data_IF_620235710328
#
_entry.id   IF_620235710328
#
_cell.length_a   1.000
_cell.length_b   1.000
_cell.length_c   1.000
_cell.angle_alpha   90.00
_cell.angle_beta   90.00
_cell.angle_gamma   90.00
#
_symmetry.space_group_name_H-M   'P 1'
#
loop_
_entity.id
_entity.type
_entity.pdbx_description
1 polymer ?
#
# COMPACT_ATOMS: atom_id res chain seq x y z
N UNK A 1 -17.55 -23.60 -32.78
CA UNK A 1 -16.94 -24.86 -32.20
C UNK A 1 -16.10 -25.74 -32.79
N UNK A 2 -16.82 -26.53 -34.00
CA UNK A 2 -16.15 -27.32 -34.85
C UNK A 2 -15.11 -27.30 -35.22
N UNK A 3 -14.26 -26.22 -35.47
CA UNK A 3 -12.80 -25.71 -36.30
C UNK A 3 -12.08 -25.24 -35.20
N UNK A 4 -12.31 -24.89 -33.90
CA UNK A 4 -11.14 -25.08 -32.77
C UNK A 4 -10.76 -26.42 -32.02
N UNK A 5 -11.89 -27.11 -32.03
CA UNK A 5 -11.58 -28.62 -31.49
C UNK A 5 -10.91 -29.27 -32.66
N UNK A 6 -11.44 -29.62 -34.19
CA UNK A 6 -10.75 -30.24 -35.31
C UNK A 6 -9.18 -30.03 -35.08
N UNK A 7 -8.80 -28.35 -35.17
CA UNK A 7 -7.63 -27.77 -35.42
C UNK A 7 -6.66 -28.09 -33.70
N UNK A 8 -7.74 -27.98 -32.43
CA UNK A 8 -6.77 -28.66 -31.23
C UNK A 8 -6.49 -29.94 -31.21
N UNK A 9 -7.00 -31.30 -32.15
CA UNK A 9 -7.26 -32.55 -31.89
C UNK A 9 -6.41 -32.86 -32.86
N UNK A 10 -6.04 -32.11 -33.85
CA UNK A 10 -4.76 -32.24 -34.86
C UNK A 10 -3.41 -32.32 -34.21
N UNK A 11 -3.20 -31.32 -33.28
CA UNK A 11 -1.87 -30.69 -32.35
C UNK A 11 -1.15 -31.90 -32.06
N UNK A 12 0.45 -32.38 -32.21
CA UNK A 12 0.93 -32.79 -31.43
C UNK A 12 0.71 -33.09 -29.76
N UNK A 13 0.66 -33.86 -29.06
CA UNK A 13 0.46 -34.23 -27.86
C UNK A 13 0.98 -33.19 -26.93
N UNK A 14 2.78 -33.03 -26.92
CA UNK A 14 3.17 -32.02 -26.38
C UNK A 14 2.46 -30.37 -26.36
N UNK A 15 2.48 -30.33 -27.57
CA UNK A 15 1.64 -28.52 -28.37
C UNK A 15 0.64 -28.43 -27.19
N UNK A 16 -0.21 -29.81 -27.08
CA UNK A 16 -1.69 -29.90 -26.53
C UNK A 16 -1.30 -29.52 -24.84
N UNK A 17 -0.66 -30.29 -24.12
CA UNK A 17 -0.72 -30.12 -22.98
C UNK A 17 0.26 -28.41 -22.59
N UNK A 18 1.06 -28.13 -23.57
CA UNK A 18 1.51 -27.10 -23.57
C UNK A 18 0.68 -25.99 -22.93
N UNK A 19 -0.41 -25.93 -24.19
CA UNK A 19 -0.99 -24.79 -24.76
C UNK A 19 -2.22 -24.95 -22.75
N UNK A 20 -2.46 -26.00 -22.69
CA UNK A 20 -3.31 -26.13 -21.71
C UNK A 20 -2.78 -25.85 -20.10
N UNK A 21 -1.42 -26.21 -20.15
CA UNK A 21 -0.61 -25.51 -18.37
C UNK A 21 -0.10 -24.31 -18.66
N UNK A 22 0.23 -24.21 -20.02
CA UNK A 22 0.88 -22.31 -19.86
C UNK A 22 -0.58 -21.20 -19.74
N UNK A 23 -1.61 -21.59 -20.17
CA UNK A 23 -2.58 -20.54 -20.47
C UNK A 23 -2.91 -19.98 -18.96
N UNK A 24 -3.08 -21.66 -17.61
CA UNK A 24 -3.36 -20.76 -16.47
C UNK A 24 -1.83 -19.92 -16.01
N UNK A 25 -0.93 -20.29 -16.35
CA UNK A 25 0.34 -20.24 -15.69
C UNK A 25 0.31 -18.64 -16.31
N UNK A 26 0.33 -18.08 -17.51
CA UNK A 26 0.13 -16.97 -17.71
C UNK A 26 -0.71 -15.98 -16.91
N UNK A 27 -1.67 -16.30 -16.94
CA UNK A 27 -2.77 -16.04 -16.51
C UNK A 27 -2.86 -15.13 -14.87
N UNK A 28 -1.89 -16.28 -14.55
CA UNK A 28 -1.23 -16.44 -12.96
C UNK A 28 -0.38 -15.02 -12.93
N UNK A 29 0.54 -15.18 -13.56
CA UNK A 29 1.49 -14.42 -14.31
C UNK A 29 0.94 -12.63 -13.97
N UNK A 30 0.02 -12.74 -15.23
CA UNK A 30 -0.94 -11.50 -15.17
C UNK A 30 -1.22 -10.85 -14.40
N UNK A 31 -2.23 -11.85 -13.50
CA UNK A 31 -2.99 -11.36 -11.94
C UNK A 31 -1.99 -11.14 -11.34
N UNK A 32 -0.98 -11.56 -10.87
CA UNK A 32 0.13 -11.42 -10.01
C UNK A 32 0.84 -9.82 -10.10
N UNK A 33 1.24 -9.73 -11.42
CA UNK A 33 1.77 -8.18 -11.92
C UNK A 33 0.69 -7.30 -11.63
N UNK A 34 -0.59 -7.97 -11.74
CA UNK A 34 -1.55 -6.36 -11.54
C UNK A 34 -1.84 -6.27 -10.48
N UNK A 35 -1.43 -7.07 -9.56
CA UNK A 35 -1.53 -7.03 -8.15
C UNK A 35 -0.24 -6.10 -7.26
N UNK A 36 0.74 -6.24 -8.07
CA UNK A 36 2.17 -5.49 -7.55
C UNK A 36 2.29 -4.01 -8.04
N UNK A 37 1.60 -4.28 -9.01
CA UNK A 37 1.39 -2.39 -9.53
C UNK A 37 0.68 -2.05 -8.57
N UNK A 38 -0.75 -2.61 -8.45
CA UNK A 38 -1.59 -1.71 -7.18
C UNK A 38 -0.96 -1.72 -6.11
N UNK A 39 -0.08 -2.50 -5.72
CA UNK A 39 0.55 -2.62 -4.42
C UNK A 39 1.19 -1.50 -3.93
N UNK A 40 1.94 -1.46 -4.60
CA UNK A 40 3.35 0.17 -4.84
C UNK A 40 2.46 1.07 -4.25
N UNK A 41 0.91 1.69 -5.31
CA UNK A 41 0.25 2.86 -5.03
C UNK A 41 -0.51 3.08 -3.62
N UNK A 42 -0.88 0.98 -2.67
CA UNK A 42 -0.99 1.51 -1.32
C UNK A 42 0.32 2.02 -0.52
N UNK A 43 1.18 1.21 -0.64
CA UNK A 43 2.78 1.67 -0.02
C UNK A 43 3.14 2.95 -0.32
N UNK A 44 2.96 3.81 -1.12
CA UNK A 44 2.98 4.92 -1.51
C UNK A 44 2.15 5.99 0.10
N UNK A 45 0.82 5.68 -0.40
CA UNK A 45 -0.14 5.99 0.50
C UNK A 45 0.06 5.83 1.76
N UNK A 46 0.49 4.88 2.20
CA UNK A 46 0.67 4.81 3.65
C UNK A 46 1.46 5.79 4.19
N UNK A 47 2.66 5.66 3.37
CA UNK A 47 3.97 6.68 3.95
C UNK A 47 3.35 7.76 4.15
N UNK A 48 2.48 8.76 3.25
CA UNK A 48 1.92 9.79 2.97
C UNK A 48 1.47 9.76 4.71
N UNK A 49 0.36 8.88 4.85
CA UNK A 49 -0.95 9.02 5.89
C UNK A 49 0.24 9.44 6.89
N UNK A 50 1.40 8.22 7.42
CA UNK A 50 2.08 7.90 8.08
C UNK A 50 2.65 9.60 8.31
N UNK A 51 3.31 10.61 8.00
CA UNK A 51 4.14 11.44 7.65
C UNK A 51 2.74 12.41 7.85
N UNK A 52 1.65 12.65 7.38
CA UNK A 52 0.49 13.44 8.14
C UNK A 52 0.29 13.39 9.20
N UNK A 53 0.42 12.31 9.74
CA UNK A 53 -0.33 12.03 11.08
C UNK A 53 0.67 12.62 12.04
N UNK A 54 2.22 12.01 11.53
CA UNK A 54 3.39 12.44 12.60
C UNK A 54 3.82 14.40 12.42
N UNK A 55 2.95 14.94 11.15
CA UNK A 55 2.87 16.27 11.35
C UNK A 55 2.16 16.98 12.18
N UNK A 56 0.90 16.24 12.30
CA UNK A 56 -0.41 16.47 13.06
C UNK A 56 0.29 16.60 14.95
N UNK A 57 0.36 15.26 15.20
CA UNK A 57 1.19 14.93 16.46
C UNK A 57 2.48 16.14 16.95
N UNK A 58 3.03 16.41 16.35
CA UNK A 58 4.10 16.98 16.39
C UNK A 58 3.60 18.70 16.30
N UNK A 59 2.66 19.03 15.33
CA UNK A 59 1.94 20.55 15.84
C UNK A 59 1.08 20.45 16.96
N UNK A 60 0.95 19.50 17.66
CA UNK A 60 -0.01 19.70 18.70
C UNK A 60 1.00 19.58 19.80
N UNK A 61 1.46 18.67 19.72
CA UNK A 61 2.88 18.56 21.15
C UNK A 61 3.76 20.53 20.88
N UNK A 62 3.99 20.82 19.96
CA UNK A 62 4.24 22.18 19.99
C UNK A 62 3.47 23.24 20.59
N UNK A 63 2.13 22.96 20.26
CA UNK A 63 0.92 23.83 21.07
C UNK A 63 1.29 23.59 22.21
N UNK A 64 0.65 22.26 22.89
CA UNK A 64 1.19 22.28 24.65
C UNK A 64 2.39 22.31 25.25
N UNK A 65 3.32 22.67 24.58
CA UNK A 65 5.12 23.37 25.13
C UNK A 65 5.32 24.53 25.32
N UNK A 66 3.81 25.19 23.84
CA UNK A 66 3.95 26.81 23.66
C UNK A 66 2.82 26.96 25.13
N UNK A 67 1.79 26.39 25.67
CA UNK A 67 0.90 26.96 26.29
C UNK A 67 1.68 26.77 27.33
N UNK A 68 2.42 25.47 27.84
CA UNK A 68 3.40 25.35 29.09
C UNK A 68 4.39 26.49 28.99
N UNK A 69 4.96 27.03 28.18
CA UNK A 69 5.97 28.06 28.38
C UNK A 69 4.85 29.24 28.95
N UNK A 70 4.39 29.85 28.18
CA UNK A 70 3.30 30.89 28.46
C UNK A 70 2.41 30.45 29.41
N UNK A 71 2.06 30.03 30.65
CA UNK A 71 1.40 29.46 32.04
C UNK A 71 2.43 29.46 32.94
N UNK A 72 4.04 28.99 32.49
CA UNK A 72 4.73 29.42 33.55
C UNK A 72 5.71 30.42 33.37
N UNK A 73 6.01 30.71 32.54
CA UNK A 73 5.76 32.41 32.80
C UNK A 73 4.85 33.18 33.57
N UNK A 74 3.78 33.14 33.33
CA UNK A 74 2.53 33.73 34.42
C UNK A 74 2.90 33.84 35.51
N UNK A 75 2.96 32.39 36.04
CA UNK A 75 2.83 31.55 37.15
C UNK A 75 4.40 32.31 38.14
N UNK A 76 5.54 32.63 37.11
CA UNK A 76 6.33 33.21 37.89
C UNK A 76 6.60 34.58 37.80
N UNK A 77 5.92 35.55 36.54
CA UNK A 77 5.65 36.90 37.21
C UNK A 77 4.27 37.44 38.23
N UNK A 78 3.46 36.56 38.28
CA UNK A 78 2.24 36.41 39.36
C UNK A 78 2.92 35.95 40.68
N UNK A 79 3.40 35.50 40.84
CA UNK A 79 3.95 34.67 42.41
C UNK A 79 5.52 35.23 42.63
N UNK A 80 6.50 35.69 41.73
CA UNK A 80 7.73 35.48 42.02
C UNK A 80 8.82 34.32 42.41
N UNK A 81 7.86 33.40 42.22
CA UNK A 81 8.67 31.63 42.70
C UNK A 81 10.00 31.31 41.31
N UNK A 82 10.63 31.31 41.65
CA UNK A 82 11.78 30.26 40.83
C UNK A 82 11.33 29.40 40.52
N UNK A 83 10.35 28.36 40.86
CA UNK A 83 10.16 26.58 40.88
C UNK A 83 9.19 27.18 39.17
N UNK A 84 8.16 27.76 38.84
CA UNK A 84 7.65 28.18 37.40
C UNK A 84 9.04 28.08 36.36
N UNK A 85 10.66 28.51 36.91
CA UNK A 85 11.05 28.93 35.96
C UNK A 85 11.87 27.67 34.96
N UNK A 86 11.54 26.24 36.04
CA UNK A 86 11.65 24.75 35.61
C UNK A 86 10.96 24.55 34.42
N UNK A 87 9.40 24.54 34.68
CA UNK A 87 8.78 23.94 33.23
C UNK A 87 8.91 25.42 32.23
N UNK A 88 9.02 26.03 32.63
CA UNK A 88 9.34 26.98 31.06
C UNK A 88 10.38 27.26 30.48
N UNK A 89 11.75 26.68 31.67
CA UNK A 89 13.29 26.52 30.38
C UNK A 89 12.68 24.59 29.75
N UNK A 90 12.22 24.02 30.37
CA UNK A 90 12.25 22.55 29.54
C UNK A 90 11.65 22.71 28.43
N UNK A 91 10.08 23.37 28.77
CA UNK A 91 9.04 23.33 27.85
C UNK A 91 9.86 24.51 26.62
N UNK A 92 10.68 25.14 26.98
CA UNK A 92 11.54 26.18 25.90
C UNK A 92 12.50 25.45 24.80
N UNK A 93 13.21 24.35 25.74
CA UNK A 93 14.46 23.38 25.02
C UNK A 93 13.18 22.41 23.97
N UNK A 94 12.23 22.37 24.56
CA UNK A 94 11.47 20.78 23.67
C UNK A 94 11.08 21.77 22.63
N UNK A 95 10.82 23.05 22.68
CA UNK A 95 10.33 23.93 21.75
C UNK A 95 10.98 24.07 20.70
N UNK A 96 12.25 24.12 20.69
CA UNK A 96 13.34 24.09 19.80
C UNK A 96 13.07 22.75 18.98
N UNK A 97 13.46 21.49 19.61
CA UNK A 97 13.33 20.24 19.51
C UNK A 97 12.22 20.25 18.46
N UNK A 98 10.79 20.20 18.95
CA UNK A 98 10.06 20.40 18.17
C UNK A 98 9.36 20.95 16.89
N UNK A 99 10.10 22.38 16.77
CA UNK A 99 10.30 22.94 15.78
C UNK A 99 11.20 22.67 14.56
N UNK A 100 12.29 22.34 15.06
CA UNK A 100 13.35 21.06 13.83
C UNK A 100 12.68 19.94 13.37
N UNK A 101 12.09 19.12 14.10
CA UNK A 101 11.41 18.17 13.89
C UNK A 101 10.19 18.02 12.68
N UNK A 102 9.76 19.49 13.15
CA UNK A 102 8.21 20.03 12.00
C UNK A 102 9.12 20.08 11.00
N UNK A 103 10.28 20.91 10.95
CA UNK A 103 11.07 20.98 9.21
C UNK A 103 11.62 20.06 9.24
N UNK A 104 12.24 18.61 9.74
CA UNK A 104 11.86 17.83 8.75
C UNK A 104 11.22 17.07 8.31
N UNK A 105 10.33 16.74 8.94
CA UNK A 105 8.91 16.27 8.51
C UNK A 105 8.31 17.31 7.13
N UNK A 106 8.48 18.52 7.05
CA UNK A 106 8.47 19.09 5.87
C UNK A 106 9.56 19.24 4.80
N UNK A 107 10.98 18.77 4.71
CA UNK A 107 11.52 19.22 3.97
C UNK A 107 11.56 18.76 2.65
N UNK A 108 11.10 17.06 2.37
CA UNK A 108 10.70 17.00 1.15
C UNK A 108 9.31 16.56 0.78
N UNK A 109 8.55 17.74 1.11
CA UNK A 109 7.09 18.28 0.99
C UNK A 109 7.05 19.01 -0.47
N UNK A 110 6.65 18.50 -1.31
CA UNK A 110 6.00 19.30 -2.84
C UNK A 110 5.50 20.49 -2.28
N UNK A 111 5.49 20.80 -1.26
CA UNK A 111 4.85 22.46 -0.60
C UNK A 111 5.36 23.28 -0.42
N UNK A 112 5.62 24.41 -1.07
CA UNK A 112 6.55 25.53 -0.94
C UNK A 112 5.64 26.16 0.50
N UNK A 113 4.23 26.59 0.41
CA UNK A 113 3.86 26.43 1.63
C UNK A 113 3.87 26.28 2.84
N UNK A 114 3.97 24.80 3.01
CA UNK A 114 3.89 24.04 3.94
C UNK A 114 5.30 24.11 4.40
N UNK A 115 6.87 24.76 3.64
CA UNK A 115 7.93 25.04 4.23
C UNK A 115 7.73 26.23 5.05
N UNK A 116 7.22 27.30 4.47
CA UNK A 116 7.04 28.59 4.77
C UNK A 116 5.95 28.73 6.06
N UNK A 117 5.02 28.19 6.12
CA UNK A 117 4.58 27.87 7.64
C UNK A 117 5.27 27.93 8.65
N UNK A 118 6.15 26.34 8.66
CA UNK A 118 7.48 25.77 9.62
C UNK A 118 8.21 27.18 9.93
N UNK A 119 8.48 27.55 8.70
CA UNK A 119 9.68 28.77 9.05
C UNK A 119 9.41 29.86 10.12
N UNK A 120 7.68 30.09 9.44
CA UNK A 120 6.78 31.16 10.54
C UNK A 120 6.94 30.92 11.71
N UNK A 121 6.48 30.10 11.93
CA UNK A 121 6.11 29.05 13.06
C UNK A 121 7.71 28.88 14.07
N UNK A 122 8.52 28.93 13.88
CA UNK A 122 9.69 28.97 14.33
C UNK A 122 10.10 30.33 14.45
N UNK A 123 10.34 31.28 13.43
CA UNK A 123 10.84 32.53 13.86
C UNK A 123 9.61 33.10 14.81
N UNK A 124 8.11 32.99 15.07
CA UNK A 124 7.32 33.56 15.93
C UNK A 124 7.95 32.92 17.24
N UNK A 125 7.89 31.65 17.47
CA UNK A 125 7.99 31.29 18.41
C UNK A 125 9.58 31.33 19.54
N UNK A 126 10.45 31.63 18.38
CA UNK A 126 11.96 32.41 18.46
C UNK A 126 11.73 33.69 19.46
N UNK A 127 11.08 34.46 18.62
CA UNK A 127 10.86 36.36 18.94
C UNK A 127 10.22 35.70 20.71
N UNK A 128 8.81 34.91 20.53
CA UNK A 128 8.39 34.84 21.84
C UNK A 128 9.00 34.36 22.72
N UNK A 129 10.35 33.39 22.70
CA UNK A 129 10.66 33.16 24.02
C UNK A 129 11.92 34.13 24.53
N UNK A 130 12.18 34.82 23.04
CA UNK A 130 13.42 36.02 23.24
C UNK A 130 12.74 37.34 24.06
N UNK A 131 11.73 37.83 24.04
CA UNK A 131 10.94 38.91 24.90
C UNK A 131 10.35 38.09 25.96
N UNK A 132 10.16 37.34 26.33
CA UNK A 132 10.04 36.45 27.42
C UNK A 132 11.45 36.55 28.78
N UNK A 133 12.53 36.07 27.61
CA UNK A 133 13.50 35.79 28.28
C UNK A 133 14.35 37.40 28.88
N UNK A 134 13.83 38.15 28.07
CA UNK A 134 14.81 39.48 28.02
C UNK A 134 13.53 40.08 29.37
N UNK A 135 12.22 39.66 29.74
CA UNK A 135 11.48 40.19 31.09
C UNK A 135 12.06 39.51 32.29
N UNK A 136 12.11 37.91 32.09
CA UNK A 136 12.53 36.90 33.04
C UNK A 136 13.83 37.96 34.09
N UNK A 137 14.80 38.27 33.13
CA UNK A 137 15.98 38.83 33.17
C UNK A 137 15.84 40.32 34.20
N UNK A 138 14.98 41.46 33.13
CA UNK A 138 14.94 41.99 34.44
C UNK A 138 13.87 42.16 35.49
N UNK A 139 13.25 41.23 35.58
CA UNK A 139 12.29 40.66 37.11
C UNK A 139 13.57 40.49 38.40
N UNK A 140 14.47 39.37 37.36
CA UNK A 140 15.81 39.01 38.37
C UNK A 140 16.27 40.48 38.31
N UNK A 141 16.18 41.71 38.13
CA UNK A 141 17.36 43.05 38.37
C UNK A 141 16.04 44.00 38.92
N UNK A 142 15.26 43.62 40.07
CA UNK A 142 14.48 43.84 40.86
C UNK A 142 12.98 44.74 39.70
N UNK A 143 13.27 44.79 38.78
CA UNK A 143 12.04 45.40 37.77
C UNK A 143 10.57 44.56 37.58
N UNK A 144 10.24 43.92 38.70
CA UNK A 144 8.88 43.13 38.52
C UNK A 144 7.60 43.87 38.01
N UNK A 145 7.29 45.03 37.64
CA UNK A 145 6.68 45.83 37.02
C UNK A 145 6.54 45.57 35.67
N UNK A 146 7.62 45.64 35.21
CA UNK A 146 8.08 45.05 33.37
C UNK A 146 7.05 43.97 32.81
N UNK A 147 7.51 42.39 33.93
CA UNK A 147 6.76 41.63 33.06
C UNK A 147 4.85 41.96 33.52
N UNK A 148 5.08 42.55 34.56
CA UNK A 148 2.80 42.79 34.83
C UNK A 148 2.67 43.40 33.82
N UNK A 149 3.49 44.54 33.47
CA UNK A 149 3.04 45.14 32.28
C UNK A 149 2.91 44.46 30.69
N UNK A 150 3.81 43.74 30.78
CA UNK A 150 3.94 43.06 29.38
C UNK A 150 2.87 42.01 29.52
N UNK A 151 2.31 41.33 30.50
CA UNK A 151 1.09 40.60 30.99
C UNK A 151 0.03 41.66 30.29
N UNK A 152 -0.07 42.42 30.84
CA UNK A 152 -0.84 43.27 30.58
C UNK A 152 -1.46 43.85 29.23
N UNK A 153 -0.30 43.66 28.66
CA UNK A 153 -0.08 44.30 27.13
C UNK A 153 -1.26 43.44 26.30
N UNK A 154 -1.13 42.16 26.39
CA UNK A 154 -1.72 41.17 25.78
C UNK A 154 -0.70 40.18 24.28
N UNK A 155 0.44 41.16 24.66
CA UNK A 155 1.44 40.88 23.32
C UNK A 155 2.01 39.66 23.56
N UNK A 156 2.27 39.09 24.70
CA UNK A 156 2.55 37.03 24.68
C UNK A 156 1.34 36.66 24.14
N UNK A 157 0.29 36.72 24.64
CA UNK A 157 -1.26 36.10 24.02
C UNK A 157 -1.22 36.50 22.30
N UNK A 158 -1.08 37.54 22.26
CA UNK A 158 -0.99 37.79 20.42
C UNK A 158 -0.34 36.70 19.64
N UNK A 159 0.85 36.81 20.14
CA UNK A 159 2.16 35.94 19.77
C UNK A 159 1.34 34.16 19.67
N UNK A 160 1.16 34.15 20.99
CA UNK A 160 0.59 32.79 20.96
C UNK A 160 -0.44 32.41 20.38
N UNK A 161 -1.22 33.02 19.93
CA UNK A 161 -2.78 33.33 18.76
C UNK A 161 -2.02 33.07 17.78
N UNK A 162 -1.07 33.82 16.94
CA UNK A 162 -0.66 33.95 15.57
C UNK A 162 -0.29 32.76 15.24
N UNK A 163 1.00 31.96 16.14
CA UNK A 163 1.69 30.98 16.26
C UNK A 163 0.41 29.83 16.28
N UNK A 164 -0.37 29.84 17.36
CA UNK A 164 -1.36 28.35 17.01
C UNK A 164 -2.25 28.31 15.63
N UNK A 165 -2.19 29.77 15.27
CA UNK A 165 -2.88 29.85 14.08
C UNK A 165 -2.27 29.60 13.01
N UNK A 166 -0.66 29.11 12.30
CA UNK A 166 -0.08 28.86 11.82
C UNK A 166 -0.26 27.34 11.72
N UNK A 167 0.20 26.69 13.19
CA UNK A 167 -0.02 25.58 13.11
C UNK A 167 -1.33 24.74 13.02
N UNK A 168 -2.33 25.90 13.55
CA UNK A 168 -3.83 25.35 12.81
C UNK A 168 -4.00 25.25 11.17
N UNK A 169 -3.24 26.25 10.39
CA UNK A 169 -3.44 25.97 8.88
C UNK A 169 -2.60 24.82 8.50
N UNK A 170 -1.54 24.59 9.02
CA UNK A 170 -0.28 23.24 8.58
C UNK A 170 -1.30 21.77 8.92
N UNK A 171 -1.98 21.96 9.94
CA UNK A 171 -2.66 20.67 10.50
C UNK A 171 -3.95 20.64 10.02
N UNK A 172 -4.76 20.97 9.33
CA UNK A 172 -5.58 21.49 8.39
C UNK A 172 -4.90 21.34 7.02
N UNK A 173 -4.42 21.47 6.35
CA UNK A 173 -3.58 21.29 4.84
C UNK A 173 -3.18 19.98 4.99
N UNK A 174 -2.61 19.06 6.32
CA UNK A 174 -2.10 17.72 6.67
C UNK A 174 -3.14 16.80 6.73
N UNK A 175 -4.32 17.32 7.53
CA UNK A 175 -5.58 16.32 7.17
C UNK A 175 -6.45 16.56 5.58
N UNK A 176 -6.20 17.63 5.08
CA UNK A 176 -6.68 17.30 3.98
C UNK A 176 -5.85 16.50 2.51
N UNK A 177 -4.75 16.42 3.11
CA UNK A 177 -3.80 15.32 2.15
C UNK A 177 -4.34 13.83 2.39
N UNK A 178 -4.51 13.69 3.93
CA UNK A 178 -4.41 12.55 4.52
C UNK A 178 -6.36 12.31 4.00
N UNK A 179 -7.40 12.74 3.93
CA UNK A 179 -8.48 12.81 3.87
C UNK A 179 -8.36 12.06 1.74
N UNK A 180 -7.92 13.01 1.45
CA UNK A 180 -7.96 12.65 0.02
C UNK A 180 -7.42 11.37 -0.13
N UNK A 181 -5.96 11.22 0.26
CA UNK A 181 -5.93 9.99 -0.18
C UNK A 181 -6.21 8.63 0.76
N UNK A 182 -6.62 8.92 1.62
CA UNK A 182 -7.47 7.76 2.27
C UNK A 182 -8.76 7.39 1.19
N UNK A 183 -9.67 8.08 0.93
CA UNK A 183 -10.48 8.05 -0.09
C UNK A 183 -10.05 7.13 -1.62
N UNK A 184 -9.12 7.87 -1.98
CA UNK A 184 -8.21 7.13 -3.32
C UNK A 184 -7.99 5.53 -2.76
N UNK A 185 -7.37 5.08 -1.63
CA UNK A 185 -7.10 3.92 -1.11
C UNK A 185 -8.26 2.64 -0.86
N UNK A 186 -9.41 3.60 -0.47
CA UNK A 186 -10.10 2.95 -0.57
C UNK A 186 -11.16 2.36 -0.99
N UNK A 187 -10.95 3.41 -2.32
CA UNK A 187 -11.56 2.82 -3.86
C UNK A 187 -10.72 1.99 -4.73
N UNK A 188 -9.48 2.22 -4.28
CA UNK A 188 -9.14 0.61 -4.83
C UNK A 188 -9.08 -0.51 -4.29
N UNK A 189 -9.04 -0.47 -2.81
CA UNK A 189 -9.20 -1.82 -2.13
C UNK A 189 -10.12 -2.30 -2.50
N UNK A 190 -11.42 -1.96 -3.32
CA UNK A 190 -12.60 -3.00 -3.70
C UNK A 190 -11.64 -3.36 -5.23
N UNK A 191 -10.92 -2.76 -5.87
CA UNK A 191 -10.63 -2.76 -7.42
C UNK A 191 -9.67 -4.12 -7.27
N UNK A 192 -8.90 -4.12 -6.34
CA UNK A 192 -7.82 -5.03 -6.02
C UNK A 192 -8.93 -6.32 -5.37
N UNK A 193 -9.46 -6.36 -4.28
CA UNK A 193 -10.32 -7.21 -3.82
C UNK A 193 -11.16 -8.00 -5.54
N UNK A 194 -11.41 -7.50 -5.84
CA UNK A 194 -11.98 -7.92 -7.42
C UNK A 194 -11.22 -8.47 -8.52
N UNK A 195 -10.31 -7.68 -8.48
CA UNK A 195 -9.09 -8.77 -9.42
C UNK A 195 -8.93 -9.69 -9.15
N UNK A 196 -8.87 -9.81 -7.42
CA UNK A 196 -7.73 -11.14 -7.24
C UNK A 196 -8.85 -12.43 -7.49
N UNK A 197 -10.00 -12.00 -6.70
CA UNK A 197 -11.13 -12.95 -6.54
C UNK A 197 -11.60 -13.38 -7.98
N UNK A 198 -11.86 -12.30 -8.44
CA UNK A 198 -12.11 -12.97 -10.24
C UNK A 198 -11.31 -13.83 -11.06
N UNK A 199 -9.48 -13.00 -10.87
CA UNK A 199 -8.69 -13.73 -11.48
C UNK A 199 -8.57 -15.04 -11.15
N UNK A 200 -8.70 -15.18 -9.58
CA UNK A 200 -8.56 -16.82 -9.13
C UNK A 200 -9.91 -17.59 -9.76
N UNK A 201 -10.78 -16.81 -9.59
CA UNK A 201 -11.92 -17.96 -10.42
C UNK A 201 -11.94 -17.93 -11.54
N UNK A 202 -11.27 -17.24 -12.51
CA UNK A 202 -10.79 -17.65 -13.62
C UNK A 202 -9.78 -18.64 -14.11
N UNK A 203 -8.75 -18.56 -12.82
CA UNK A 203 -7.69 -19.69 -13.35
C UNK A 203 -8.47 -20.64 -12.98
N UNK A 204 -9.31 -21.10 -11.81
CA UNK A 204 -9.34 -22.28 -11.34
C UNK A 204 -10.59 -22.88 -12.28
N UNK A 205 -11.38 -22.27 -13.44
CA UNK A 205 -11.98 -22.03 -14.24
C UNK A 205 -11.19 -23.09 -15.38
N UNK A 206 -10.42 -21.98 -15.92
CA UNK A 206 -9.25 -22.74 -17.12
C UNK A 206 -8.43 -23.48 -16.64
N UNK A 207 -8.42 -23.50 -15.44
CA UNK A 207 -7.19 -25.16 -15.26
C UNK A 207 -8.47 -26.24 -15.15
N UNK A 208 -9.90 -26.65 -14.46
CA UNK A 208 -10.48 -27.58 -14.44
C UNK A 208 -11.19 -27.76 -15.93
N UNK A 209 -11.31 -26.51 -16.55
CA UNK A 209 -11.44 -26.44 -18.65
C UNK A 209 -10.49 -27.47 -18.74
N UNK A 210 -9.25 -26.86 -18.64
CA UNK A 210 -8.01 -27.58 -19.39
C UNK A 210 -7.71 -29.42 -18.61
N UNK A 211 -8.34 -29.88 -17.37
CA UNK A 211 -8.24 -31.02 -17.39
C UNK A 211 -9.18 -31.61 -17.87
N UNK A 212 -10.32 -31.31 -17.92
CA UNK A 212 -11.71 -31.96 -18.89
C UNK A 212 -10.83 -32.03 -20.30
N UNK A 213 -10.54 -31.16 -21.24
CA UNK A 213 -9.98 -30.87 -21.95
C UNK A 213 -8.62 -32.30 -22.39
N UNK A 214 -7.72 -32.33 -21.30
CA UNK A 214 -6.78 -33.48 -21.38
C UNK A 214 -7.57 -34.71 -21.21
N UNK A 215 -8.51 -35.09 -20.47
CA UNK A 215 -9.25 -36.34 -19.84
C UNK A 215 -9.13 -36.92 -21.48
N UNK A 216 -10.19 -35.96 -21.93
CA UNK A 216 -10.90 -36.57 -23.43
C UNK A 216 -9.79 -36.37 -24.43
N UNK A 217 -9.14 -35.76 -24.54
CA UNK A 217 -8.23 -35.67 -25.59
C UNK A 217 -6.92 -36.80 -26.01
N UNK A 218 -6.66 -36.83 -24.48
CA UNK A 218 -5.30 -37.68 -24.13
C UNK A 218 -6.04 -38.95 -23.46
N UNK A 219 -6.19 -38.63 -22.35
CA UNK A 219 -6.41 -40.05 -21.20
C UNK A 219 -7.51 -41.01 -21.46
N UNK A 220 -8.45 -40.19 -22.07
CA UNK A 220 -9.55 -41.43 -22.16
C UNK A 220 -9.67 -42.10 -23.87
N UNK A 221 -8.60 -41.27 -24.55
CA UNK A 221 -7.89 -42.13 -26.19
C UNK A 221 -6.76 -43.30 -25.49
N UNK A 222 -6.12 -43.35 -24.67
CA UNK A 222 -4.96 -43.91 -24.27
C UNK A 222 -5.68 -44.82 -23.18
N UNK A 223 -6.22 -44.71 -22.66
CA UNK A 223 -7.40 -46.08 -21.92
C UNK A 223 -8.02 -46.86 -22.26
N UNK A 224 -8.60 -46.20 -23.42
CA UNK A 224 -8.96 -47.29 -24.41
C UNK A 224 -8.05 -48.10 -25.26
N UNK A 225 -7.06 -47.49 -25.93
CA UNK A 225 -5.90 -48.54 -26.31
C UNK A 225 -4.88 -49.30 -25.62
N UNK A 226 -5.22 -49.02 -24.79
CA UNK A 226 -4.10 -49.76 -23.50
C UNK A 226 -5.61 -51.25 -23.02
N UNK A 227 -6.86 -50.57 -23.20
CA UNK A 227 -7.81 -52.41 -23.14
C UNK A 227 -7.77 -52.85 -24.67
N UNK A 228 -8.24 -52.15 -25.53
CA UNK A 228 -8.09 -53.22 -27.27
C UNK A 228 -6.34 -53.82 -26.90
N UNK A 229 -5.44 -53.22 -26.13
CA UNK A 229 -4.32 -54.05 -26.52
C UNK A 229 -4.59 -55.54 -25.59
N UNK A 230 -4.82 -55.29 -24.34
CA UNK A 230 -5.04 -56.19 -23.35
C UNK A 230 -6.21 -57.03 -24.34
N UNK A 231 -7.72 -57.05 -25.02
CA UNK A 231 -8.44 -57.74 -25.66
C UNK A 231 -7.52 -58.73 -26.48
N UNK A 232 -6.72 -57.69 -27.01
CA UNK A 232 -5.48 -58.84 -28.33
C UNK A 232 -5.20 -60.04 -27.78
N UNK A 233 -4.24 -59.37 -26.37
CA UNK A 233 -3.80 -60.27 -25.61
C UNK A 233 -4.57 -61.17 -25.34
N UNK A 234 -5.79 -61.50 -25.08
CA UNK A 234 -6.60 -62.39 -24.65
C UNK A 234 -7.35 -63.17 -25.66
N UNK A 235 -6.80 -62.76 -26.85
CA UNK A 235 -7.10 -63.18 -28.95
C UNK A 235 -8.56 -62.86 -28.45
N UNK A 236 -9.21 -61.74 -27.94
CA UNK A 236 -10.23 -61.23 -28.59
C UNK A 236 -10.10 -60.18 -30.27
N UNK A 237 -10.82 -60.22 -30.58
CA UNK A 237 -10.75 -58.99 -31.76
C UNK A 237 -11.37 -57.71 -31.37
N UNK A 238 -10.24 -56.40 -31.06
CA UNK A 238 -10.56 -55.11 -30.78
C UNK A 238 -10.55 -54.16 -31.42
N UNK A 239 -11.50 -53.17 -31.05
CA UNK A 239 -12.31 -51.92 -31.64
C UNK A 239 -10.92 -50.85 -31.18
N UNK A 240 -10.16 -50.39 -32.27
CA UNK A 240 -9.36 -49.03 -32.39
C UNK A 240 -10.11 -47.59 -32.60
N UNK A 241 -10.81 -46.63 -31.74
CA UNK A 241 -11.04 -45.63 -31.63
C UNK A 241 -10.23 -44.76 -32.43
N UNK A 242 -10.72 -43.15 -33.00
CA UNK A 242 -10.14 -42.10 -32.60
C UNK A 242 -8.65 -42.44 -34.09
N UNK A 243 -8.86 -43.61 -35.28
CA UNK A 243 -7.84 -43.48 -35.91
C UNK A 243 -7.84 -42.72 -37.47
N UNK A 244 -9.15 -41.31 -37.26
CA UNK A 244 -8.96 -40.16 -38.41
C UNK A 244 -7.96 -39.53 -37.73
N UNK A 245 -7.55 -39.16 -36.16
CA UNK A 245 -7.08 -38.35 -35.76
C UNK A 245 -5.32 -38.19 -36.47
N UNK A 246 -4.48 -36.87 -37.06
CA UNK A 246 -3.16 -36.87 -36.94
C UNK A 246 -2.21 -36.79 -36.25
N UNK A 247 -2.83 -36.91 -34.95
CA UNK A 247 -1.51 -36.71 -33.71
C UNK A 247 -1.14 -38.13 -33.50
N UNK A 248 -0.64 -38.17 -32.08
CA UNK A 248 0.36 -39.52 -31.61
C UNK A 248 -0.70 -40.57 -31.75
N UNK A 249 -1.87 -39.84 -31.03
CA UNK A 249 -2.62 -41.06 -30.73
C UNK A 249 -3.23 -41.29 -31.52
N UNK A 250 -3.62 -40.74 -32.67
CA UNK A 250 -4.12 -41.18 -33.94
C UNK A 250 -3.07 -42.03 -34.63
N UNK A 251 -1.85 -42.17 -34.64
CA UNK A 251 -0.44 -42.74 -35.11
C UNK A 251 -0.64 -43.98 -34.29
N UNK A 252 -0.94 -44.04 -32.79
CA UNK A 252 -0.88 -45.17 -32.51
C UNK A 252 -2.27 -46.35 -32.57
N UNK A 253 -3.28 -45.53 -32.71
CA UNK A 253 -4.12 -46.05 -33.17
C UNK A 253 -4.24 -46.91 -34.16
N UNK A 254 -3.88 -46.24 -35.45
CA UNK A 254 -3.63 -46.87 -36.76
C UNK A 254 -2.36 -47.96 -37.07
N UNK A 255 -1.47 -47.99 -36.34
CA UNK A 255 -0.56 -48.78 -35.68
C UNK A 255 -0.52 -49.94 -35.15
N UNK A 256 -1.74 -50.29 -34.07
CA UNK A 256 -2.04 -51.25 -33.80
C UNK A 256 -3.17 -52.38 -34.33
N UNK A 257 -4.04 -51.05 -35.04
CA UNK A 257 -5.20 -51.71 -36.08
C UNK A 257 -4.56 -52.70 -36.88
N UNK A 258 -3.37 -51.85 -37.69
CA UNK A 258 -2.67 -52.80 -38.71
C UNK A 258 -1.85 -54.42 -37.93
N UNK A 259 -1.38 -53.90 -36.97
CA UNK A 259 -0.67 -54.85 -36.35
C UNK A 259 -1.25 -56.33 -36.09
N UNK A 260 -2.97 -55.87 -35.33
CA UNK A 260 -3.85 -56.85 -35.24
C UNK A 260 -4.07 -57.41 -36.58
N UNK A 261 -4.57 -56.73 -37.66
CA UNK A 261 -4.76 -57.67 -39.25
C UNK A 261 -3.77 -58.61 -39.68
N UNK A 262 -2.70 -58.12 -39.42
CA UNK A 262 -1.20 -58.95 -39.52
C UNK A 262 -1.64 -60.44 -38.88
N UNK A 263 -1.92 -60.06 -37.23
CA UNK A 263 -1.73 -61.64 -36.18
C UNK A 263 -3.03 -62.11 -36.72
N UNK A 264 -3.85 -61.74 -37.40
CA UNK A 264 -5.07 -62.41 -37.78
C UNK A 264 -4.90 -63.56 -39.05
N UNK A 265 -4.08 -63.01 -39.79
CA UNK A 265 -4.02 -63.33 -41.20
C UNK A 265 -2.70 -64.35 -41.44
#
# INVERSE_FOLDING_TARGET
MLAIRAWFLNRTLTSKLVLVFSTPLLFVVIVSTLTLLVFEEFESAEHLVMRSSQIRAQAVYHLELLYSVQNAFRGYVLTGDRAFLTPYNESKGDLDLAGLELAMLVKDSPSQSQRDLVSDVQTMTRRLIEEKDDIIARIESGARDKGISYIKSGRGQDLVGMISSLLGLFQSAAEQIQKERQAAVETKRFVVLRVIVGGTLLTLLLTGLGVIVVARSVTKPMSSLAQAALEIGESRYAVFPDADRQDEVGVLSRSMEEMQRRLVS
#
